data_IF_414943594777
#
_entry.id   IF_414943594777
#
_cell.length_a   1.000
_cell.length_b   1.000
_cell.length_c   1.000
_cell.angle_alpha   90.00
_cell.angle_beta   90.00
_cell.angle_gamma   90.00
#
_symmetry.space_group_name_H-M   'P 1'
#
loop_
_entity.id
_entity.type
_entity.pdbx_description
1 polymer ?
#
# COMPACT_ATOMS: atom_id res chain seq x y z
N UNK A 1 83.10 32.87 -25.71
CA UNK A 1 82.62 32.90 -24.31
C UNK A 1 81.76 31.79 -24.23
N UNK A 2 81.67 30.96 -22.51
CA UNK A 2 80.86 30.42 -22.00
C UNK A 2 79.74 29.46 -22.26
N UNK A 3 80.05 28.31 -21.92
CA UNK A 3 78.74 27.11 -21.76
C UNK A 3 77.89 27.80 -20.87
N UNK A 4 76.93 27.83 -21.48
CA UNK A 4 75.39 27.61 -19.98
C UNK A 4 74.80 26.34 -19.50
N UNK A 5 74.40 25.87 -18.29
CA UNK A 5 74.28 24.84 -18.13
C UNK A 5 72.94 24.87 -17.58
N UNK A 6 71.76 23.53 -17.78
CA UNK A 6 70.36 23.58 -17.55
C UNK A 6 70.27 23.10 -15.57
N UNK A 7 70.02 23.51 -15.16
CA UNK A 7 68.91 22.79 -13.87
C UNK A 7 66.90 22.91 -14.05
N UNK A 8 66.08 22.27 -13.77
CA UNK A 8 66.27 21.19 -12.92
C UNK A 8 64.90 21.01 -12.73
N UNK A 9 64.04 19.72 -13.37
CA UNK A 9 62.15 19.56 -12.89
C UNK A 9 61.74 18.91 -12.07
N UNK A 10 62.41 19.49 -11.14
CA UNK A 10 61.79 18.81 -9.24
C UNK A 10 60.83 19.55 -7.96
N UNK A 11 60.85 20.77 -8.50
CA UNK A 11 59.89 21.68 -7.37
C UNK A 11 58.76 21.67 -7.34
N UNK A 12 57.96 20.98 -8.65
CA UNK A 12 56.18 21.32 -8.52
C UNK A 12 55.72 19.66 -8.05
N UNK A 13 56.19 18.38 -7.63
CA UNK A 13 55.32 17.68 -7.39
C UNK A 13 55.25 17.29 -5.41
N UNK A 14 55.91 18.23 -5.03
CA UNK A 14 56.24 18.22 -3.29
C UNK A 14 54.98 18.99 -2.91
N UNK A 15 54.67 19.79 -3.37
CA UNK A 15 53.55 21.06 -3.17
C UNK A 15 52.10 20.29 -3.22
N UNK A 16 51.72 19.62 -4.03
CA UNK A 16 50.57 18.53 -4.30
C UNK A 16 50.24 17.58 -3.45
N UNK A 17 51.73 16.54 -3.09
CA UNK A 17 51.25 15.61 -2.21
C UNK A 17 50.89 16.26 -0.41
N UNK A 18 51.69 17.08 -0.43
CA UNK A 18 51.24 17.66 1.36
C UNK A 18 49.94 18.23 0.89
N UNK A 19 49.23 18.66 0.62
CA UNK A 19 47.99 19.54 0.70
C UNK A 19 46.95 18.43 0.30
N UNK A 20 47.58 16.92 -0.19
CA UNK A 20 46.48 15.92 -0.29
C UNK A 20 46.66 15.49 0.83
N UNK A 21 48.00 15.28 1.73
CA UNK A 21 48.09 14.31 3.15
C UNK A 21 47.00 15.46 4.25
N UNK A 22 47.09 16.23 3.65
CA UNK A 22 46.55 17.55 5.07
C UNK A 22 45.07 17.52 4.56
N UNK A 23 44.31 17.03 3.90
CA UNK A 23 43.07 17.27 3.50
C UNK A 23 42.77 15.75 4.53
N UNK A 24 43.45 15.02 4.18
CA UNK A 24 42.97 13.22 4.64
C UNK A 24 43.30 13.20 6.23
N UNK A 25 44.23 14.27 6.87
CA UNK A 25 44.21 14.05 8.08
C UNK A 25 42.88 14.91 8.82
N UNK A 26 41.90 15.63 8.11
CA UNK A 26 41.07 16.53 8.78
C UNK A 26 39.91 15.72 8.48
N UNK A 27 39.80 14.88 7.23
CA UNK A 27 38.82 13.85 7.41
C UNK A 27 38.33 12.86 8.58
N UNK A 28 40.15 12.04 8.83
CA UNK A 28 40.39 10.86 9.79
C UNK A 28 39.81 11.96 11.01
N UNK A 29 40.12 13.31 11.49
CA UNK A 29 39.88 13.79 12.76
C UNK A 29 38.59 13.99 12.77
N UNK A 30 37.76 14.23 11.67
CA UNK A 30 36.39 14.81 11.70
C UNK A 30 35.69 13.19 12.07
N UNK A 31 35.83 12.17 11.91
CA UNK A 31 35.32 11.38 11.97
C UNK A 31 35.42 10.85 13.14
N UNK A 32 36.58 10.50 13.90
CA UNK A 32 36.68 10.43 15.04
C UNK A 32 35.74 11.00 16.34
N UNK A 33 36.01 12.28 15.90
CA UNK A 33 35.14 13.50 16.83
C UNK A 33 33.87 13.15 16.85
N UNK A 34 33.17 12.66 15.34
CA UNK A 34 31.79 12.66 15.42
C UNK A 34 31.08 11.22 16.33
N UNK A 35 32.14 9.69 16.10
CA UNK A 35 32.03 8.92 16.61
C UNK A 35 32.00 8.83 18.50
N UNK A 36 32.89 9.95 18.56
CA UNK A 36 32.87 10.24 20.24
C UNK A 36 31.90 11.13 20.78
N UNK A 37 31.32 11.78 19.71
CA UNK A 37 30.21 12.66 20.00
C UNK A 37 28.80 11.75 20.20
N UNK A 38 28.42 10.51 18.91
CA UNK A 38 27.83 9.97 18.82
C UNK A 38 27.80 8.98 19.85
N UNK A 39 28.81 8.31 20.49
CA UNK A 39 29.00 7.30 21.70
C UNK A 39 28.27 7.98 22.52
N UNK A 40 29.31 9.44 23.11
CA UNK A 40 28.38 9.97 24.00
C UNK A 40 26.64 10.10 24.20
N UNK A 41 26.56 10.60 23.23
CA UNK A 41 24.81 11.40 23.26
C UNK A 41 23.78 9.27 23.48
N UNK A 42 24.73 8.37 23.00
CA UNK A 42 24.02 6.91 22.57
C UNK A 42 23.96 6.49 24.45
N UNK A 43 24.96 7.12 25.25
CA UNK A 43 25.55 6.87 26.69
C UNK A 43 24.31 7.18 27.51
N UNK A 44 23.72 8.99 27.39
CA UNK A 44 23.50 9.85 28.01
C UNK A 44 21.66 10.04 27.84
N UNK A 45 21.56 8.26 26.50
CA UNK A 45 20.23 8.63 26.63
C UNK A 45 19.12 7.55 27.55
N UNK A 46 18.26 8.03 28.39
CA UNK A 46 17.41 7.43 29.35
C UNK A 46 16.58 6.54 28.66
N UNK A 47 16.90 5.29 28.50
CA UNK A 47 15.99 4.76 28.41
C UNK A 47 14.30 4.54 29.11
N UNK A 48 13.26 4.86 29.36
CA UNK A 48 12.29 4.92 30.05
C UNK A 48 11.33 3.55 29.72
N UNK A 49 11.87 2.06 29.98
CA UNK A 49 11.29 1.06 29.76
C UNK A 49 10.13 0.61 31.13
N UNK A 50 10.12 1.42 31.96
CA UNK A 50 8.93 1.37 32.83
C UNK A 50 7.68 1.84 32.30
N UNK A 51 7.80 3.12 31.87
CA UNK A 51 6.77 4.00 31.46
C UNK A 51 5.97 3.41 30.66
N UNK A 52 6.77 2.69 29.75
CA UNK A 52 5.87 1.86 28.62
C UNK A 52 5.62 0.38 28.75
N UNK A 53 6.32 -0.58 29.69
CA UNK A 53 6.01 -1.57 30.37
C UNK A 53 4.73 -1.24 31.27
N UNK A 54 4.53 -0.70 31.88
CA UNK A 54 3.53 -0.20 32.49
C UNK A 54 2.43 0.23 31.73
N UNK A 55 2.22 1.11 30.91
CA UNK A 55 1.30 1.18 29.64
C UNK A 55 0.78 0.29 29.13
N UNK A 56 1.83 -0.57 28.79
CA UNK A 56 1.86 -2.00 28.02
C UNK A 56 0.80 -2.96 28.40
N UNK A 57 0.91 -3.20 29.75
CA UNK A 57 0.32 -4.01 30.49
C UNK A 57 -0.80 -3.69 31.42
N UNK A 58 -1.44 -2.33 31.47
CA UNK A 58 -2.31 -1.86 31.72
C UNK A 58 -3.47 -1.97 30.18
N UNK A 59 -2.75 -2.04 29.40
CA UNK A 59 -4.05 -1.99 28.02
C UNK A 59 -3.53 -3.75 27.81
N UNK A 60 -2.72 -4.65 28.14
CA UNK A 60 -2.98 -5.77 27.85
C UNK A 60 -3.89 -6.28 29.06
N UNK A 61 -4.26 -5.54 30.30
CA UNK A 61 -5.17 -6.25 31.14
C UNK A 61 -6.62 -5.94 30.90
N UNK A 62 -7.41 -4.65 30.70
CA UNK A 62 -8.08 -4.26 30.27
C UNK A 62 -8.89 -4.88 28.82
N UNK A 63 -7.68 -5.15 28.10
CA UNK A 63 -8.25 -6.28 26.75
C UNK A 63 -8.92 -7.45 27.03
N UNK A 64 -8.12 -7.72 28.33
CA UNK A 64 -8.65 -9.79 28.98
C UNK A 64 -9.47 -9.36 29.66
N UNK A 65 -9.83 -8.79 30.20
CA UNK A 65 -11.26 -8.00 31.30
C UNK A 65 -12.55 -8.31 30.12
N UNK A 66 -12.27 -7.62 29.20
CA UNK A 66 -13.64 -7.35 28.18
C UNK A 66 -13.50 -8.48 27.26
N UNK A 67 -12.69 -9.15 27.23
CA UNK A 67 -13.20 -10.43 26.76
C UNK A 67 -13.62 -11.59 27.37
N UNK A 68 -13.46 -11.48 28.74
CA UNK A 68 -13.99 -12.28 29.72
C UNK A 68 -15.57 -12.01 30.29
N UNK A 69 -15.98 -11.00 29.87
CA UNK A 69 -17.61 -10.78 30.21
C UNK A 69 -18.78 -11.14 29.15
N UNK A 70 -17.74 -11.61 28.19
CA UNK A 70 -18.89 -12.11 27.07
C UNK A 70 -19.03 -13.96 26.56
N UNK A 71 -18.30 -14.41 27.47
CA UNK A 71 -18.55 -15.69 27.76
C UNK A 71 -19.56 -16.79 29.16
N UNK A 72 -19.81 -15.75 29.57
CA UNK A 72 -20.71 -15.78 30.65
C UNK A 72 -21.80 -16.03 30.82
N UNK A 73 -23.24 -15.88 29.71
CA UNK A 73 -24.65 -16.27 29.59
C UNK A 73 -25.10 -16.43 28.42
N UNK A 74 -25.08 -18.07 28.37
CA UNK A 74 -26.01 -18.48 26.96
C UNK A 74 -25.94 -19.32 26.42
N UNK A 75 -25.91 -20.60 27.59
CA UNK A 75 -26.18 -22.07 26.97
C UNK A 75 -27.56 -22.40 27.67
N UNK A 76 -28.37 -22.33 27.53
CA UNK A 76 -29.86 -23.24 28.10
C UNK A 76 -30.92 -23.58 26.26
N UNK A 77 -30.36 -24.96 26.36
CA UNK A 77 -31.73 -25.60 25.67
C UNK A 77 -32.82 -24.83 24.55
N UNK A 78 -33.39 -25.66 23.37
CA UNK A 78 -34.30 -26.59 22.94
C UNK A 78 -33.95 -26.91 21.51
N UNK A 79 -33.68 -28.05 21.04
CA UNK A 79 -34.70 -28.84 21.10
C UNK A 79 -35.30 -29.11 19.36
N UNK A 80 -34.81 -30.08 18.99
CA UNK A 80 -35.33 -30.72 17.33
C UNK A 80 -36.91 -30.69 16.99
N UNK A 81 -37.23 -29.87 16.23
CA UNK A 81 -38.80 -30.35 14.82
C UNK A 81 -37.92 -30.68 13.65
N UNK A 82 -38.21 -31.80 13.13
CA UNK A 82 -38.30 -32.14 11.65
C UNK A 82 -39.33 -31.70 11.25
N UNK A 83 -39.66 -31.83 9.77
CA UNK A 83 -40.52 -31.37 8.65
C UNK A 83 -41.67 -30.14 8.87
N UNK A 84 -41.82 -29.23 7.72
CA UNK A 84 -42.52 -29.08 6.87
C UNK A 84 -41.96 -28.06 5.45
N UNK A 85 -42.27 -28.78 4.47
CA UNK A 85 -41.88 -28.35 3.24
C UNK A 85 -43.48 -27.51 2.85
N UNK A 86 -43.05 -26.10 2.92
CA UNK A 86 -44.13 -25.84 1.99
C UNK A 86 -43.04 -24.59 1.10
N UNK A 87 -43.24 -25.25 -0.49
CA UNK A 87 -42.67 -24.43 -1.70
C UNK A 87 -43.57 -23.24 -1.77
N UNK A 88 -43.39 -22.32 -1.21
CA UNK A 88 -43.61 -20.83 -2.38
C UNK A 88 -42.67 -19.96 -2.60
N UNK A 89 -42.69 -20.51 -3.97
CA UNK A 89 -41.90 -19.87 -5.01
C UNK A 89 -41.89 -18.01 -4.71
N UNK A 90 -40.77 -17.51 -3.75
CA UNK A 90 -41.28 -15.89 -3.99
C UNK A 90 -39.17 -15.56 -4.70
N UNK A 91 -39.46 -15.12 -6.07
CA UNK A 91 -37.88 -15.31 -6.67
C UNK A 91 -36.72 -14.77 -6.03
N UNK A 92 -35.57 -15.79 -5.93
CA UNK A 92 -34.71 -15.24 -5.23
C UNK A 92 -34.08 -14.38 -6.82
N UNK A 93 -33.14 -13.44 -6.55
CA UNK A 93 -32.46 -13.14 -7.67
C UNK A 93 -30.89 -13.98 -8.20
N UNK A 94 -30.98 -14.22 -9.11
CA UNK A 94 -30.18 -15.60 -9.49
C UNK A 94 -28.61 -15.10 -8.85
N UNK A 95 -28.37 -15.80 -7.71
CA UNK A 95 -26.64 -16.12 -7.16
C UNK A 95 -26.08 -16.88 -8.34
N UNK A 96 -25.51 -15.88 -9.25
CA UNK A 96 -24.64 -16.58 -10.35
C UNK A 96 -23.64 -17.25 -9.49
N UNK A 97 -22.95 -18.72 -9.94
CA UNK A 97 -22.00 -19.00 -9.54
C UNK A 97 -21.21 -17.99 -9.63
N UNK A 98 -19.90 -17.26 -8.61
CA UNK A 98 -18.63 -16.97 -8.73
C UNK A 98 -18.23 -17.23 -10.35
N UNK A 99 -18.22 -16.82 -11.42
CA UNK A 99 -17.56 -17.35 -12.36
C UNK A 99 -16.33 -16.59 -12.00
N UNK A 100 -15.22 -17.94 -11.98
CA UNK A 100 -13.71 -17.28 -12.22
C UNK A 100 -13.66 -17.36 -13.76
N UNK A 101 -14.53 -16.09 -14.92
CA UNK A 101 -14.26 -15.31 -15.87
C UNK A 101 -13.55 -14.45 -15.74
N UNK A 102 -12.43 -14.35 -16.29
CA UNK A 102 -12.00 -13.21 -16.50
C UNK A 102 -12.62 -11.85 -16.90
N UNK A 103 -12.54 -10.56 -16.40
CA UNK A 103 -13.07 -9.29 -16.72
C UNK A 103 -12.77 -9.04 -17.82
N UNK A 104 -13.67 -7.94 -18.75
CA UNK A 104 -13.57 -7.50 -20.01
C UNK A 104 -13.01 -5.70 -19.50
N UNK A 105 -11.55 -5.64 -19.48
CA UNK A 105 -10.63 -4.55 -19.31
C UNK A 105 -11.47 -3.47 -20.44
N UNK A 106 -11.61 -2.40 -20.02
CA UNK A 106 -12.19 -1.14 -21.00
C UNK A 106 -11.12 -0.66 -21.88
N UNK A 107 -11.30 -0.15 -22.91
CA UNK A 107 -10.84 0.61 -24.28
C UNK A 107 -9.63 1.72 -23.98
N UNK A 108 -10.08 2.63 -23.48
CA UNK A 108 -9.27 3.89 -22.45
C UNK A 108 -8.39 3.27 -21.95
N UNK A 109 -8.23 2.52 -21.20
CA UNK A 109 -7.44 1.65 -19.95
C UNK A 109 -5.92 1.59 -20.48
N UNK A 110 -5.93 1.20 -21.31
CA UNK A 110 -4.59 1.03 -21.78
C UNK A 110 -4.08 2.22 -22.88
N UNK A 111 -4.88 3.33 -22.82
CA UNK A 111 -4.78 4.39 -24.02
C UNK A 111 -4.99 5.22 -23.34
N UNK A 112 -4.90 5.89 -22.32
CA UNK A 112 -5.36 6.96 -21.14
C UNK A 112 -4.18 8.09 -21.47
N UNK A 113 -3.42 8.27 -22.12
CA UNK A 113 -2.75 9.44 -22.65
C UNK A 113 -3.50 10.45 -23.24
N UNK A 114 -4.51 10.81 -23.75
CA UNK A 114 -5.27 11.30 -24.42
C UNK A 114 -6.22 12.34 -23.99
N UNK A 115 -6.67 12.87 -22.88
CA UNK A 115 -7.66 13.62 -22.47
C UNK A 115 -7.08 15.03 -21.20
N UNK A 116 -7.10 15.60 -21.77
CA UNK A 116 -6.71 17.26 -20.61
C UNK A 116 -7.84 17.63 -20.25
N UNK A 117 -8.04 18.12 -19.16
CA UNK A 117 -8.86 18.54 -18.51
C UNK A 117 -10.22 19.14 -19.46
N UNK A 118 -11.98 19.02 -18.99
CA UNK A 118 -12.86 19.58 -19.94
C UNK A 118 -12.23 21.36 -19.70
N UNK A 119 -12.63 21.89 -20.81
CA UNK A 119 -12.47 23.31 -20.60
C UNK A 119 -13.71 23.85 -19.39
N UNK A 120 -13.19 24.66 -18.89
CA UNK A 120 -13.68 25.16 -17.25
C UNK A 120 -13.62 24.49 -15.92
N UNK A 121 -12.84 22.95 -16.15
CA UNK A 121 -12.94 22.44 -15.06
C UNK A 121 -11.05 22.29 -14.26
N UNK A 122 -10.84 22.16 -12.95
CA UNK A 122 -9.93 21.91 -12.41
C UNK A 122 -9.93 20.22 -12.12
N UNK A 123 -8.58 19.82 -11.43
CA UNK A 123 -8.26 18.56 -10.88
C UNK A 123 -8.68 18.57 -9.66
N UNK A 124 -9.65 17.32 -9.54
CA UNK A 124 -10.09 16.91 -8.22
C UNK A 124 -9.18 17.17 -7.20
N UNK A 125 -9.37 17.82 -6.05
CA UNK A 125 -8.29 17.72 -4.69
C UNK A 125 -9.02 16.99 -3.77
N UNK A 126 -7.90 16.56 -3.11
CA UNK A 126 -7.70 15.64 -1.64
C UNK A 126 -8.89 16.27 -0.77
N UNK A 127 -9.14 17.67 -0.61
CA UNK A 127 -10.20 17.81 -0.03
C UNK A 127 -11.54 17.69 -0.24
N UNK A 128 -11.78 17.86 -1.39
CA UNK A 128 -13.07 17.55 -1.86
C UNK A 128 -13.40 15.91 -2.42
N UNK A 129 -12.30 15.10 -2.55
CA UNK A 129 -12.40 13.90 -2.67
C UNK A 129 -13.13 13.22 -0.72
N UNK A 130 -12.46 14.11 0.15
CA UNK A 130 -12.74 14.21 1.16
C UNK A 130 -14.34 14.26 1.81
N UNK A 131 -14.58 15.33 1.03
CA UNK A 131 -15.86 15.73 1.35
C UNK A 131 -17.44 14.88 0.73
N UNK A 132 -16.49 14.40 -0.59
CA UNK A 132 -17.75 13.50 -1.31
C UNK A 132 -17.47 11.81 -0.33
N UNK A 133 -16.41 11.61 -0.09
CA UNK A 133 -15.96 10.32 0.41
C UNK A 133 -16.92 10.32 1.77
N UNK A 134 -17.27 11.65 2.57
CA UNK A 134 -17.98 12.23 3.81
C UNK A 134 -19.64 11.86 3.49
N UNK A 135 -20.08 12.47 2.53
CA UNK A 135 -21.55 12.85 2.07
C UNK A 135 -22.05 11.20 1.27
N UNK A 136 -20.94 10.71 0.34
CA UNK A 136 -21.29 8.95 0.71
C UNK A 136 -21.39 7.61 2.22
N UNK A 137 -20.99 8.29 3.41
CA UNK A 137 -21.50 7.52 3.78
C UNK A 137 -22.78 7.28 4.29
N UNK A 138 -22.76 5.49 4.94
CA UNK A 138 -23.97 5.10 4.87
C UNK A 138 -24.36 5.92 6.00
N UNK A 139 -23.84 5.55 7.30
CA UNK A 139 -24.34 5.63 8.71
C UNK A 139 -22.91 6.28 9.43
N UNK A 140 -23.47 6.90 10.64
CA UNK A 140 -21.76 7.30 11.28
C UNK A 140 -21.22 8.69 11.11
N UNK A 141 -20.34 9.41 11.92
CA UNK A 141 -19.90 10.63 11.67
C UNK A 141 -18.39 10.44 11.54
N UNK A 142 -17.52 11.08 10.79
CA UNK A 142 -16.53 11.02 10.85
C UNK A 142 -15.66 12.08 11.60
N UNK A 143 -14.88 11.15 12.87
CA UNK A 143 -14.47 11.62 14.09
C UNK A 143 -12.96 12.38 13.29
N UNK A 144 -12.24 12.17 12.67
CA UNK A 144 -11.62 12.52 11.84
C UNK A 144 -11.04 12.82 10.56
N UNK A 145 -9.98 13.50 9.88
CA UNK A 145 -9.85 13.63 8.38
C UNK A 145 -8.67 14.31 7.87
N UNK A 146 -8.39 13.25 6.65
CA UNK A 146 -6.49 13.89 6.36
C UNK A 146 -6.92 13.50 5.19
N UNK A 147 -6.52 14.48 4.18
CA UNK A 147 -6.08 14.44 2.26
C UNK A 147 -5.24 14.59 1.62
N UNK A 148 -4.77 14.07 0.33
CA UNK A 148 -3.86 14.00 -0.01
C UNK A 148 -3.69 14.82 -1.61
N UNK A 149 -3.46 15.66 -2.05
CA UNK A 149 -3.29 15.78 -3.66
C UNK A 149 -2.24 14.78 -4.28
N UNK A 150 -2.66 13.83 -5.58
CA UNK A 150 -1.80 13.22 -6.31
C UNK A 150 -0.65 14.28 -6.82
N UNK A 151 0.57 13.86 -7.84
CA UNK A 151 0.96 14.54 -8.41
C UNK A 151 0.48 15.56 -9.28
N UNK A 152 0.94 16.85 -9.76
CA UNK A 152 0.82 17.98 -10.37
C UNK A 152 0.38 17.57 -12.09
N UNK A 153 0.50 16.51 -12.45
CA UNK A 153 -0.19 15.51 -13.76
C UNK A 153 -1.34 15.91 -14.27
N UNK A 154 -1.77 17.19 -14.37
CA UNK A 154 -2.74 17.66 -14.97
C UNK A 154 -3.79 16.73 -15.61
N UNK A 155 -3.23 15.96 -16.42
CA UNK A 155 -3.71 15.15 -17.47
C UNK A 155 -3.92 13.56 -16.74
N UNK A 156 -3.55 13.41 -15.51
CA UNK A 156 -3.57 12.37 -14.64
C UNK A 156 -4.29 12.63 -13.58
N UNK A 157 -5.30 13.27 -13.03
CA UNK A 157 -5.28 13.52 -11.63
C UNK A 157 -5.75 12.49 -10.88
N UNK A 158 -4.92 12.83 -9.69
CA UNK A 158 -4.58 11.93 -8.37
C UNK A 158 -5.33 12.39 -7.16
N UNK A 159 -6.17 12.37 -6.58
CA UNK A 159 -6.57 12.89 -5.31
C UNK A 159 -7.24 11.77 -4.14
N UNK A 160 -7.20 11.70 -2.88
CA UNK A 160 -7.73 11.11 -2.19
C UNK A 160 -7.36 11.85 -0.65
N UNK A 161 -8.00 10.92 0.44
CA UNK A 161 -8.38 11.01 1.62
C UNK A 161 -8.82 9.86 2.53
N UNK A 162 -8.61 9.80 4.03
CA UNK A 162 -8.69 9.43 4.83
C UNK A 162 -10.18 10.09 5.72
N UNK A 163 -11.46 9.26 6.50
CA UNK A 163 -11.89 9.13 7.55
C UNK A 163 -11.81 8.77 8.52
N UNK A 164 -11.81 8.60 9.45
CA UNK A 164 -11.93 8.25 10.88
C UNK A 164 -13.16 8.21 10.99
N UNK A 165 -13.96 6.62 11.11
CA UNK A 165 -14.94 6.53 11.74
C UNK A 165 -15.03 5.36 12.92
N UNK A 166 -15.60 5.96 14.32
CA UNK A 166 -15.14 4.92 15.80
C UNK A 166 -13.61 4.63 15.57
N UNK A 167 -12.29 5.37 14.90
CA UNK A 167 -11.24 4.73 15.50
C UNK A 167 -10.69 4.22 14.29
N UNK A 168 -11.90 3.54 13.37
CA UNK A 168 -10.98 2.87 12.25
C UNK A 168 -10.83 4.09 10.72
N UNK A 169 -10.12 3.62 9.88
CA UNK A 169 -9.85 4.03 8.50
C UNK A 169 -10.48 4.11 7.33
N UNK A 170 -11.63 4.86 6.83
CA UNK A 170 -12.08 4.73 5.46
C UNK A 170 -10.96 5.22 4.75
N UNK A 171 -10.69 5.10 3.73
CA UNK A 171 -9.89 5.94 2.45
C UNK A 171 -10.40 5.72 0.94
N UNK A 172 -10.09 6.88 0.71
CA UNK A 172 -10.59 6.87 -0.95
C UNK A 172 -9.10 7.47 -1.51
N UNK A 173 -9.05 6.92 -3.07
CA UNK A 173 -8.27 7.16 -4.38
C UNK A 173 -8.78 7.20 -5.38
N UNK A 174 -8.99 8.79 -6.21
CA UNK A 174 -9.24 8.76 -7.50
C UNK A 174 -8.47 8.97 -8.03
N UNK A 175 -8.08 8.49 -9.60
CA UNK A 175 -7.53 8.35 -10.30
C UNK A 175 -8.23 8.86 -11.63
N UNK A 176 -8.23 10.18 -11.92
CA UNK A 176 -8.42 10.44 -13.34
C UNK A 176 -7.30 9.85 -14.62
N UNK A 177 -8.36 9.49 -15.66
CA UNK A 177 -7.18 8.80 -16.97
C UNK A 177 -6.17 7.88 -16.26
N UNK A 178 -6.77 6.64 -15.51
CA UNK A 178 -6.08 5.84 -14.99
C UNK A 178 -5.03 4.71 -15.82
N UNK A 179 -3.93 4.63 -15.34
CA UNK A 179 -2.96 3.64 -16.39
C UNK A 179 -2.32 2.87 -15.07
N UNK A 180 -2.26 2.13 -14.98
CA UNK A 180 -1.42 0.88 -14.45
C UNK A 180 0.15 0.52 -14.75
N UNK A 181 1.07 1.27 -14.53
CA UNK A 181 2.12 1.61 -14.85
C UNK A 181 3.10 0.23 -14.68
N UNK A 182 4.44 0.12 -15.49
CA UNK A 182 4.97 -1.18 -15.10
C UNK A 182 5.41 -0.99 -14.21
N UNK A 183 5.97 0.27 -13.33
CA UNK A 183 6.48 0.42 -12.09
C UNK A 183 5.81 -0.15 -10.73
N UNK A 184 4.49 0.00 -11.33
CA UNK A 184 3.38 -0.35 -10.38
C UNK A 184 3.03 -1.47 -10.27
N UNK A 185 3.00 -2.30 -11.64
CA UNK A 185 3.41 -3.89 -11.48
C UNK A 185 4.18 -4.57 -10.60
N UNK A 186 5.56 -4.03 -11.37
CA UNK A 186 6.44 -4.73 -10.62
C UNK A 186 6.98 -4.67 -8.96
N UNK A 187 6.97 -3.25 -8.86
CA UNK A 187 6.80 -3.56 -7.45
C UNK A 187 5.69 -4.18 -5.93
N UNK A 188 4.32 -4.53 -6.96
CA UNK A 188 4.06 -5.38 -6.12
C UNK A 188 4.25 -6.88 -6.56
N UNK A 189 4.58 -7.11 -7.63
CA UNK A 189 5.00 -8.49 -8.26
C UNK A 189 6.50 -8.89 -7.51
N UNK A 190 7.37 -7.47 -7.77
CA UNK A 190 8.39 -7.64 -6.83
C UNK A 190 8.05 -8.00 -4.99
N UNK A 191 7.79 -7.16 -4.41
CA UNK A 191 7.05 -7.65 -2.95
C UNK A 191 6.55 -8.86 -2.86
N UNK A 192 5.30 -9.55 -3.67
CA UNK A 192 4.97 -10.50 -3.92
C UNK A 192 6.61 -11.69 -4.17
N UNK A 193 7.18 -11.39 -4.89
CA UNK A 193 8.25 -12.20 -5.04
C UNK A 193 9.56 -12.25 -4.13
N UNK A 194 10.01 -11.43 -3.11
CA UNK A 194 10.52 -10.87 -2.25
C UNK A 194 9.63 -11.80 -0.87
N UNK A 195 8.15 -11.85 -0.69
CA UNK A 195 6.91 -12.29 0.02
C UNK A 195 8.17 -13.97 0.48
N UNK A 196 7.99 -14.56 -1.07
CA UNK A 196 7.84 -16.02 -1.30
C UNK A 196 9.62 -16.24 -1.15
N UNK A 197 10.36 -15.17 -1.29
CA UNK A 197 11.90 -15.41 -0.80
C UNK A 197 12.11 -15.90 0.46
N UNK A 198 10.93 -14.73 0.93
CA UNK A 198 11.33 -15.10 2.81
C UNK A 198 10.77 -16.17 3.38
N UNK A 199 9.66 -16.81 2.91
CA UNK A 199 9.15 -18.33 3.06
C UNK A 199 9.91 -19.60 3.10
N UNK A 200 10.94 -19.38 2.45
CA UNK A 200 12.07 -20.90 2.30
C UNK A 200 12.57 -21.32 3.82
N UNK A 201 11.54 -21.85 3.94
CA UNK A 201 11.67 -22.86 5.05
C UNK A 201 12.84 -23.67 4.75
N UNK A 202 14.13 -23.88 5.36
CA UNK A 202 15.03 -25.06 4.99
C UNK A 202 14.76 -26.13 5.22
N UNK A 203 14.57 -27.12 3.79
CA UNK A 203 14.77 -28.28 3.90
C UNK A 203 16.26 -28.73 4.00
N UNK A 204 17.04 -29.52 5.30
CA UNK A 204 18.42 -30.09 5.75
C UNK A 204 19.17 -30.80 4.60
N UNK A 205 20.03 -29.88 3.44
CA UNK A 205 21.29 -30.19 2.70
C UNK A 205 21.81 -28.92 3.05
N UNK A 206 23.06 -29.40 3.46
CA UNK A 206 23.88 -28.53 3.46
C UNK A 206 24.65 -28.87 2.08
N UNK A 207 24.94 -28.20 1.26
CA UNK A 207 25.78 -28.34 0.02
C UNK A 207 27.38 -28.15 0.51
N UNK A 208 28.39 -29.28 0.38
CA UNK A 208 29.49 -29.09 0.66
C UNK A 208 30.33 -28.40 0.09
N UNK A 209 30.21 -27.13 -0.51
CA UNK A 209 30.43 -26.16 -1.25
C UNK A 209 30.21 -24.75 -0.75
N UNK A 210 31.14 -23.84 0.21
CA UNK A 210 31.16 -23.19 0.86
C UNK A 210 30.86 -21.60 -0.20
N UNK A 211 29.73 -21.87 -0.58
CA UNK A 211 29.35 -20.08 -1.58
C UNK A 211 28.49 -19.03 -0.62
N UNK A 212 28.53 -18.41 -0.26
CA UNK A 212 27.89 -17.35 0.42
C UNK A 212 26.62 -17.27 0.46
N UNK A 213 25.82 -16.91 1.02
CA UNK A 213 24.10 -16.60 0.85
C UNK A 213 23.99 -15.59 0.07
N UNK A 214 23.18 -15.19 -0.95
CA UNK A 214 22.77 -14.06 -1.19
C UNK A 214 22.54 -12.45 -0.65
N UNK A 215 23.33 -11.93 -1.21
CA UNK A 215 23.37 -10.57 -0.23
C UNK A 215 21.90 -9.66 -0.38
N UNK A 216 21.41 -9.55 0.72
CA UNK A 216 20.08 -9.07 0.52
C UNK A 216 20.07 -7.80 0.79
N UNK A 217 21.32 -6.83 0.58
CA UNK A 217 21.37 -5.48 0.07
C UNK A 217 21.80 -5.62 -1.31
N UNK A 218 21.89 -6.59 -2.40
CA UNK A 218 22.06 -6.31 -3.67
C UNK A 218 20.67 -6.59 -4.47
N UNK A 219 20.02 -7.22 -3.98
CA UNK A 219 18.63 -7.66 -4.44
C UNK A 219 17.35 -6.21 -4.24
N UNK A 220 17.79 -5.58 -2.99
CA UNK A 220 16.87 -4.49 -2.78
C UNK A 220 17.76 -2.82 -3.71
N UNK A 221 19.23 -3.74 -3.36
CA UNK A 221 19.67 -2.15 -4.27
C UNK A 221 19.30 -2.35 -5.99
N UNK A 222 18.92 -3.54 -6.96
CA UNK A 222 18.83 -3.84 -7.98
C UNK A 222 17.21 -3.20 -8.09
N UNK A 223 16.22 -3.47 -7.23
CA UNK A 223 15.18 -2.97 -6.91
C UNK A 223 14.91 -1.38 -6.97
N UNK A 224 15.69 -0.70 -6.24
CA UNK A 224 16.43 0.62 -6.31
C UNK A 224 16.38 1.32 -7.52
N UNK A 225 17.65 0.34 -8.12
CA UNK A 225 18.14 0.65 -9.39
C UNK A 225 17.23 0.99 -10.59
N UNK A 226 16.18 -0.34 -11.03
CA UNK A 226 15.14 -0.60 -11.69
C UNK A 226 13.99 0.45 -11.50
N UNK A 227 13.60 1.11 -10.35
CA UNK A 227 12.72 1.95 -9.88
C UNK A 227 13.40 3.31 -10.40
N UNK A 228 14.92 3.80 -10.56
CA UNK A 228 15.70 4.76 -10.92
C UNK A 228 15.78 4.31 -12.46
N UNK A 229 15.68 3.54 -13.08
CA UNK A 229 15.36 4.09 -14.66
C UNK A 229 14.56 4.75 -15.10
N UNK A 230 14.80 6.08 -15.50
CA UNK A 230 14.05 6.69 -16.15
C UNK A 230 12.74 7.19 -15.96
N UNK A 231 12.60 8.01 -15.65
CA UNK A 231 11.01 8.98 -15.20
C UNK A 231 10.69 8.67 -16.78
N UNK A 232 11.10 8.64 -17.86
CA UNK A 232 10.61 8.87 -19.09
C UNK A 232 10.30 7.94 -20.07
N UNK A 233 10.09 6.55 -19.80
CA UNK A 233 9.34 5.65 -20.45
C UNK A 233 8.66 4.43 -19.69
N UNK A 234 8.12 4.89 -18.69
CA UNK A 234 7.07 3.59 -18.24
C UNK A 234 6.10 3.76 -19.31
N UNK A 235 6.03 2.62 -19.78
CA UNK A 235 5.14 2.13 -20.37
C UNK A 235 3.64 1.90 -19.75
N UNK A 236 2.79 2.29 -20.51
CA UNK A 236 1.28 1.49 -19.78
C UNK A 236 1.14 0.36 -19.73
N UNK A 237 0.54 -0.04 -19.16
CA UNK A 237 0.20 -1.56 -18.83
C UNK A 237 -0.36 -2.24 -20.17
N UNK A 238 -0.26 -3.48 -20.62
CA UNK A 238 -0.75 -4.39 -21.78
C UNK A 238 -2.70 -4.29 -21.41
N UNK A 239 -3.13 -4.76 -22.20
CA UNK A 239 -4.66 -4.86 -21.70
C UNK A 239 -4.89 -6.19 -20.39
N UNK A 240 -3.69 -7.62 -21.11
CA UNK A 240 -3.27 -8.65 -20.19
C UNK A 240 -2.97 -8.41 -19.13
N UNK A 241 -1.63 -7.53 -18.76
CA UNK A 241 -1.34 -7.00 -17.49
C UNK A 241 -2.60 -6.59 -16.50
N UNK A 242 -3.69 -5.39 -17.05
CA UNK A 242 -5.01 -5.16 -16.26
C UNK A 242 -5.61 -6.34 -16.31
N UNK A 243 -5.95 -6.98 -16.92
CA UNK A 243 -6.63 -8.14 -16.58
C UNK A 243 -6.25 -8.77 -15.66
N UNK A 244 -5.03 -9.34 -15.48
CA UNK A 244 -4.31 -9.57 -13.99
C UNK A 244 -4.06 -8.95 -12.96
N UNK A 245 -4.32 -7.76 -12.86
CA UNK A 245 -4.35 -7.16 -11.79
C UNK A 245 -5.53 -6.68 -11.25
N UNK A 246 -6.68 -6.99 -12.21
CA UNK A 246 -8.70 -7.10 -11.94
C UNK A 246 -8.82 -8.56 -11.66
N UNK A 247 -7.61 -9.65 -11.26
CA UNK A 247 -7.98 -10.88 -10.90
C UNK A 247 -7.94 -11.28 -9.77
N UNK A 248 -8.81 -12.03 -8.88
CA UNK A 248 -8.82 -12.64 -8.05
C UNK A 248 -7.56 -13.54 -7.46
N UNK A 249 -7.29 -14.28 -8.68
CA UNK A 249 -6.18 -15.60 -8.75
C UNK A 249 -5.10 -14.95 -8.31
N UNK A 250 -4.82 -13.41 -8.79
CA UNK A 250 -3.58 -13.36 -9.30
C UNK A 250 -3.21 -12.84 -7.17
N UNK A 251 -4.23 -12.18 -6.64
CA UNK A 251 -4.03 -11.96 -5.56
C UNK A 251 -3.80 -12.67 -4.20
N UNK A 252 -4.65 -13.96 -4.80
CA UNK A 252 -4.14 -14.88 -3.56
C UNK A 252 -2.54 -15.64 -3.38
N UNK A 253 -1.32 -14.62 -4.00
CA UNK A 253 -0.13 -14.70 -4.05
C UNK A 253 0.72 -13.91 -3.12
N UNK A 254 0.19 -13.23 -1.92
CA UNK A 254 0.24 -12.29 -0.88
C UNK A 254 1.10 -12.94 0.37
N UNK A 255 1.59 -12.45 1.34
CA UNK A 255 1.26 -12.75 3.17
C UNK A 255 0.03 -12.75 3.42
N UNK A 256 -0.93 -11.96 2.72
CA UNK A 256 -2.21 -11.60 3.70
C UNK A 256 -3.10 -12.67 3.43
N UNK A 257 -3.55 -12.99 4.77
CA UNK A 257 -4.92 -14.05 4.18
C UNK A 257 -5.99 -13.09 3.63
N UNK A 258 -6.21 -13.90 2.15
CA UNK A 258 -7.30 -13.62 1.39
C UNK A 258 -8.59 -14.32 1.86
N UNK A 259 -9.75 -13.42 2.35
CA UNK A 259 -11.00 -14.12 2.95
C UNK A 259 -12.25 -13.79 1.84
N UNK A 260 -12.08 -13.48 0.88
CA UNK A 260 -13.01 -13.23 -0.22
C UNK A 260 -13.04 -11.82 -1.00
N UNK A 261 -12.94 -12.47 -2.10
CA UNK A 261 -12.64 -11.87 -3.82
C UNK A 261 -13.68 -12.29 -4.89
N UNK A 262 -14.45 -10.79 -5.67
CA UNK A 262 -15.30 -11.11 -6.54
C UNK A 262 -14.83 -10.16 -7.22
N UNK A 263 -14.28 -10.37 -8.37
CA UNK A 263 -14.32 -9.52 -9.57
C UNK A 263 -15.07 -9.61 -10.60
N UNK A 264 -15.54 -8.30 -11.38
CA UNK A 264 -17.28 -8.87 -12.67
C UNK A 264 -16.85 -7.29 -13.28
N UNK A 265 -17.84 -7.38 -14.33
CA UNK A 265 -17.96 -6.52 -14.96
C UNK A 265 -19.33 -5.70 -14.78
N UNK A 266 -19.88 -4.56 -14.78
CA UNK A 266 -20.84 -4.15 -14.84
C UNK A 266 -21.50 -3.65 -16.00
N UNK A 267 -23.08 -3.36 -15.75
CA UNK A 267 -23.72 -3.12 -16.30
C UNK A 267 -23.52 -1.58 -17.60
N UNK A 268 -22.59 -1.22 -17.03
CA UNK A 268 -21.94 0.51 -17.39
C UNK A 268 -21.35 0.10 -18.48
N UNK A 269 -20.33 -1.42 -18.20
CA UNK A 269 -19.14 -1.24 -18.61
C UNK A 269 -17.48 -1.33 -17.89
N UNK A 270 -18.11 -0.78 -16.77
CA UNK A 270 -16.86 -0.77 -15.45
C UNK A 270 -16.55 -1.75 -15.09
N UNK A 271 -15.29 -1.72 -14.58
CA UNK A 271 -14.82 -3.13 -14.25
C UNK A 271 -14.32 -3.14 -12.54
N UNK A 272 -15.69 -4.08 -11.26
CA UNK A 272 -15.47 -3.99 -10.24
C UNK A 272 -14.33 -4.93 -9.85
N UNK A 273 -14.03 -4.60 -8.88
CA UNK A 273 -13.11 -5.75 -7.92
C UNK A 273 -13.30 -5.86 -6.69
N UNK A 274 -13.64 -6.44 -5.72
CA UNK A 274 -13.64 -6.11 -4.01
C UNK A 274 -13.24 -7.50 -3.75
N UNK A 275 -12.52 -7.62 -2.75
CA UNK A 275 -11.72 -8.50 -2.09
C UNK A 275 -12.14 -8.11 -0.32
N UNK A 276 -11.08 -9.02 0.66
CA UNK A 276 -10.92 -8.73 1.89
C UNK A 276 -9.57 -9.38 2.08
N UNK A 277 -8.83 -8.41 2.51
CA UNK A 277 -7.16 -9.55 3.15
C UNK A 277 -7.03 -9.21 4.52
N UNK A 278 -6.59 -10.40 5.40
CA UNK A 278 -6.17 -10.05 6.84
C UNK A 278 -4.66 -10.05 6.81
N UNK A 279 -4.14 -9.47 8.03
CA UNK A 279 -2.78 -9.69 8.08
C UNK A 279 -2.84 -10.06 10.05
N UNK A 280 -3.15 -10.91 10.20
CA UNK A 280 -2.92 -11.34 12.13
C UNK A 280 -4.62 -10.44 12.23
N UNK A 281 -4.77 -9.62 13.14
CA UNK A 281 -6.08 -9.11 13.50
C UNK A 281 -6.48 -7.58 12.68
N UNK A 282 -5.49 -7.47 11.99
CA UNK A 282 -5.75 -6.21 10.83
C UNK A 282 -6.62 -7.05 9.58
N UNK A 283 -7.70 -6.33 9.27
CA UNK A 283 -8.51 -6.33 8.15
C UNK A 283 -8.74 -5.18 7.48
N UNK A 284 -8.70 -5.35 5.85
CA UNK A 284 -8.76 -4.50 4.95
C UNK A 284 -9.98 -5.20 4.18
N UNK A 285 -11.24 -3.89 3.49
CA UNK A 285 -12.24 -4.23 2.67
C UNK A 285 -11.61 -3.55 1.49
N UNK A 286 -11.71 -3.71 0.27
CA UNK A 286 -11.48 -3.08 -0.55
C UNK A 286 -12.76 -3.09 -1.76
N UNK A 287 -13.17 -1.96 -2.02
CA UNK A 287 -14.00 -1.50 -3.81
C UNK A 287 -12.59 -1.11 -4.57
N UNK A 288 -12.37 -1.48 -5.67
CA UNK A 288 -11.64 -1.14 -6.67
C UNK A 288 -12.51 -1.02 -8.12
N UNK A 289 -13.36 0.33 -8.52
CA UNK A 289 -13.95 0.45 -9.46
C UNK A 289 -13.25 1.24 -10.96
N UNK A 290 -13.01 0.94 -11.70
CA UNK A 290 -12.41 1.19 -12.81
C UNK A 290 -13.46 1.91 -13.98
N UNK A 291 -13.79 2.79 -13.90
CA UNK A 291 -15.05 3.33 -15.50
C UNK A 291 -14.52 3.28 -16.52
N UNK A 292 -15.43 3.30 -17.19
CA UNK A 292 -15.38 3.50 -18.86
C UNK A 292 -14.85 4.67 -19.45
N UNK A 293 -14.53 5.48 -18.74
CA UNK A 293 -14.60 6.99 -18.83
C UNK A 293 -12.63 7.39 -18.13
N UNK A 294 -12.28 5.89 -17.87
CA UNK A 294 -10.67 6.47 -17.65
C UNK A 294 -10.22 6.74 -16.24
N UNK A 295 -11.58 6.91 -15.05
CA UNK A 295 -11.74 6.99 -13.70
C UNK A 295 -11.77 5.71 -12.84
N UNK A 296 -10.92 5.77 -12.27
CA UNK A 296 -10.20 4.79 -11.12
C UNK A 296 -10.78 5.28 -9.56
N UNK A 297 -11.63 4.49 -8.62
CA UNK A 297 -12.09 5.03 -7.73
C UNK A 297 -11.77 3.84 -6.77
N UNK A 298 -11.05 3.58 -5.64
CA UNK A 298 -10.69 2.87 -4.59
C UNK A 298 -11.01 3.34 -4.01
N UNK A 299 -11.98 2.63 -2.95
CA UNK A 299 -12.46 2.88 -1.78
C UNK A 299 -12.03 1.74 -0.62
N UNK A 300 -11.38 1.57 0.87
CA UNK A 300 -10.77 0.82 1.55
C UNK A 300 -11.11 1.17 2.62
N UNK A 301 -11.81 -0.08 3.56
CA UNK A 301 -12.11 0.40 5.21
C UNK A 301 -11.14 -0.68 5.37
N UNK A 302 -10.63 -0.55 6.60
CA UNK A 302 -10.07 -0.97 7.37
C UNK A 302 -10.38 -1.18 8.96
N UNK A 303 -10.11 -1.96 9.94
CA UNK A 303 -10.40 -1.93 11.29
C UNK A 303 -8.73 -1.32 12.08
N UNK A 304 -7.92 -0.43 11.66
CA UNK A 304 -7.11 0.41 12.69
C UNK A 304 -7.24 1.98 12.22
N UNK A 305 -6.61 2.60 12.78
CA UNK A 305 -7.09 3.92 13.06
C UNK A 305 -5.72 4.57 11.75
N UNK A 306 -4.59 3.65 11.66
CA UNK A 306 -3.56 3.80 10.60
C UNK A 306 -3.76 2.39 10.33
N UNK A 307 -3.82 1.69 8.84
CA UNK A 307 -3.43 0.65 8.60
C UNK A 307 -2.05 0.03 8.41
N UNK A 308 -1.51 1.55 7.48
CA UNK A 308 -0.24 1.26 7.25
C UNK A 308 0.35 0.95 8.73
N UNK A 309 0.70 1.32 9.96
CA UNK A 309 1.77 1.31 10.54
C UNK A 309 1.01 0.94 12.41
N UNK A 310 -0.38 1.30 12.10
CA UNK A 310 -1.00 1.01 13.83
C UNK A 310 -1.86 -0.37 13.48
N UNK A 311 -2.21 -0.98 14.80
CA UNK A 311 -2.69 -2.47 14.97
C UNK A 311 -3.97 -1.87 14.62
N UNK A 312 -4.66 -3.16 14.93
CA UNK A 312 -6.31 -3.19 14.86
C UNK A 312 -6.98 -2.63 16.16
N UNK A 313 -7.41 -1.76 15.90
CA UNK A 313 -8.63 -0.60 17.12
C UNK A 313 -10.08 -1.16 16.73
N UNK A 314 -10.43 -1.59 16.08
CA UNK A 314 -11.92 -2.48 16.29
C UNK A 314 -11.66 -3.55 15.61
N UNK A 315 -12.92 -4.18 16.14
CA UNK A 315 -12.91 -5.74 15.98
C UNK A 315 -13.65 -6.08 14.24
N UNK A 316 -13.98 -5.48 13.74
CA UNK A 316 -14.16 -5.73 11.94
C UNK A 316 -13.89 -3.84 11.06
N UNK A 317 -13.49 -3.87 9.81
CA UNK A 317 -13.82 -2.68 9.42
C UNK A 317 -14.82 -1.91 9.56
N UNK A 318 -15.36 -0.44 9.81
CA UNK A 318 -16.31 0.28 9.58
C UNK A 318 -17.46 -0.25 8.40
N UNK A 319 -17.35 -0.27 7.28
CA UNK A 319 -18.00 -1.07 6.11
C UNK A 319 -17.72 -2.26 5.67
N UNK A 320 -18.96 -2.40 5.05
CA UNK A 320 -19.18 -4.02 4.62
C UNK A 320 -18.38 -3.65 3.00
N UNK A 321 -18.53 -4.46 2.08
CA UNK A 321 -17.95 -4.57 1.00
C UNK A 321 -19.03 -4.26 0.20
N UNK A 322 -20.19 -4.42 0.63
CA UNK A 322 -21.50 -3.77 -0.33
C UNK A 322 -21.07 -2.36 -0.09
N UNK A 323 -21.31 -2.01 1.17
CA UNK A 323 -21.18 -0.07 1.01
C UNK A 323 -20.02 0.55 0.84
N UNK A 324 -18.90 -0.51 0.42
CA UNK A 324 -17.94 0.35 -0.01
C UNK A 324 -18.11 0.09 -1.88
N UNK A 325 -18.67 -0.62 -2.14
CA UNK A 325 -19.07 -0.86 -3.62
C UNK A 325 -20.46 0.02 -4.11
N UNK A 326 -21.73 0.24 -3.20
CA UNK A 326 -21.99 0.88 -3.37
C UNK A 326 -21.67 2.45 -3.58
N UNK A 327 -20.85 3.03 -2.54
CA UNK A 327 -19.87 4.70 -2.60
C UNK A 327 -19.13 4.51 -3.77
N UNK A 328 -18.69 3.57 -4.21
CA UNK A 328 -17.26 3.65 -4.92
C UNK A 328 -18.12 3.97 -6.39
N UNK A 329 -19.24 2.92 -6.73
CA UNK A 329 -19.83 3.67 -7.64
C UNK A 329 -21.20 4.78 -8.04
N UNK A 330 -20.75 5.83 -7.05
CA UNK A 330 -21.21 7.04 -7.30
C UNK A 330 -20.93 7.81 -8.23
N UNK A 331 -22.11 8.37 -8.87
CA UNK A 331 -21.45 9.63 -10.41
C UNK A 331 -20.71 10.75 -10.34
N UNK A 332 -20.87 10.81 -8.55
CA UNK A 332 -20.06 12.00 -8.23
C UNK A 332 -18.65 12.29 -7.91
N UNK A 333 -18.23 10.98 -8.04
CA UNK A 333 -16.68 10.74 -8.11
C UNK A 333 -16.07 11.01 -9.70
N UNK A 334 -15.57 12.45 -9.69
CA UNK A 334 -15.54 12.91 -11.05
C UNK A 334 -13.43 13.42 -10.77
N UNK A 335 -13.01 13.52 -11.72
CA UNK A 335 -11.54 13.20 -11.66
C UNK A 335 -11.40 14.86 -12.02
N UNK A 336 -12.05 16.07 -12.43
CA UNK A 336 -12.47 17.24 -12.68
C UNK A 336 -13.58 17.96 -12.19
N UNK A 337 -13.83 18.74 -11.52
CA UNK A 337 -14.88 19.46 -10.78
C UNK A 337 -14.61 20.67 -10.90
#
# INVERSE_FOLDING_TARGET
MKRVERPGHHRAEGDVRNQVDQLSGEETEFERRLGALLDGYAEDAPAPTDTLVAGGLARGRRMRARRRALWGAGTVACASALAAVVVVSWGAPNRAPAQAGGVTIPEFAPAAAATGAPPGKTALTGKEAVAELRDLLPEGEATGARWWDGNDDEARPAAGGRLLLDGAEVTVDVQGNFQLTGADGLTKDAARKAARSADGRQDGRQDKSGKAAPDKSAAAQRAKEESKSDGKNIRPATRSELRTFYSCAARTASDATLSGCAARNLTDGSVLITYQESHGDLVERTADLLRKDGTRVVLTAANAADAKKGPASTATPPLTAEQLTGMARSKTWQPWV
#
